data_IF_065345061467
#
_entry.id   IF_065345061467
#
_cell.length_a   1.000
_cell.length_b   1.000
_cell.length_c   1.000
_cell.angle_alpha   90.00
_cell.angle_beta   90.00
_cell.angle_gamma   90.00
#
_symmetry.space_group_name_H-M   'P 1'
#
loop_
_entity.id
_entity.type
_entity.pdbx_description
1 polymer ?
#
# COMPACT_ATOMS: atom_id res chain seq x y z
N UNK A 1 -24.68 34.43 -23.11
CA UNK A 1 -23.45 35.12 -22.73
C UNK A 1 -22.70 34.50 -22.02
N UNK A 2 -22.81 33.57 -20.92
CA UNK A 2 -21.84 32.68 -19.75
C UNK A 2 -20.87 31.92 -20.99
N UNK A 3 -21.64 30.82 -22.31
CA UNK A 3 -20.12 30.50 -22.75
C UNK A 3 -19.13 31.20 -23.24
N UNK A 4 -19.71 32.36 -23.36
CA UNK A 4 -18.87 33.96 -23.70
C UNK A 4 -16.96 33.78 -22.83
N UNK A 5 -17.70 33.92 -21.47
CA UNK A 5 -16.76 34.09 -20.31
C UNK A 5 -15.52 32.94 -20.47
N UNK A 6 -16.09 31.83 -20.65
CA UNK A 6 -15.65 30.48 -20.57
C UNK A 6 -14.69 30.32 -21.82
N UNK A 7 -14.77 31.47 -22.68
CA UNK A 7 -13.54 31.49 -23.82
C UNK A 7 -12.01 31.58 -23.03
N UNK A 8 -11.25 30.87 -23.69
CA UNK A 8 -10.04 30.38 -23.13
C UNK A 8 -9.64 29.27 -22.04
N UNK A 9 -10.78 28.64 -21.75
CA UNK A 9 -10.91 27.81 -20.53
C UNK A 9 -10.22 27.96 -19.20
N UNK A 10 -10.30 29.56 -18.73
CA UNK A 10 -9.71 29.65 -18.18
C UNK A 10 -10.02 28.95 -16.80
N UNK A 11 -9.74 29.15 -15.44
CA UNK A 11 -9.80 28.38 -14.61
C UNK A 11 -11.29 29.10 -13.58
N UNK A 12 -12.30 28.44 -12.60
CA UNK A 12 -13.58 29.10 -12.29
C UNK A 12 -13.30 30.52 -11.97
N UNK A 13 -12.22 30.69 -10.56
CA UNK A 13 -12.01 32.19 -9.79
C UNK A 13 -11.79 33.00 -11.30
N UNK A 14 -11.01 33.12 -11.98
CA UNK A 14 -10.51 33.93 -13.13
C UNK A 14 -12.53 34.03 -13.99
N UNK A 15 -12.62 33.23 -14.27
CA UNK A 15 -14.32 33.20 -15.23
C UNK A 15 -15.57 33.97 -14.50
N UNK A 16 -15.25 33.76 -12.89
CA UNK A 16 -15.91 34.80 -12.16
C UNK A 16 -15.68 36.39 -11.93
N UNK A 17 -14.12 36.18 -11.74
CA UNK A 17 -14.07 38.22 -11.92
C UNK A 17 -14.19 38.41 -13.32
N UNK A 18 -13.79 37.37 -14.60
CA UNK A 18 -14.31 38.39 -15.60
C UNK A 18 -15.72 38.57 -16.07
N UNK A 19 -16.50 37.63 -15.49
CA UNK A 19 -17.96 37.98 -15.31
C UNK A 19 -18.29 39.06 -14.18
N UNK A 20 -17.91 39.45 -13.34
CA UNK A 20 -18.33 40.07 -12.24
C UNK A 20 -17.94 41.83 -12.67
N UNK A 21 -16.77 41.98 -13.91
CA UNK A 21 -16.28 43.37 -14.36
C UNK A 21 -17.31 43.70 -15.36
N UNK A 22 -17.96 43.11 -16.04
CA UNK A 22 -18.95 43.51 -17.38
C UNK A 22 -20.53 43.46 -16.92
N UNK A 23 -20.79 42.28 -16.17
CA UNK A 23 -22.55 41.94 -16.06
C UNK A 23 -22.57 41.55 -14.25
N UNK A 24 -23.91 41.53 -14.37
CA UNK A 24 -24.03 41.06 -12.60
C UNK A 24 -25.79 40.54 -12.93
N UNK A 25 -26.02 39.34 -12.06
CA UNK A 25 -27.19 39.41 -11.74
C UNK A 25 -27.09 38.25 -10.13
N UNK A 26 -28.14 38.03 -9.45
CA UNK A 26 -28.04 36.95 -8.42
C UNK A 26 -28.71 35.41 -9.06
N UNK A 27 -27.46 35.19 -8.53
CA UNK A 27 -27.10 33.64 -8.74
C UNK A 27 -25.82 33.68 -10.27
N UNK A 28 -25.49 34.76 -10.47
CA UNK A 28 -24.20 34.49 -11.90
C UNK A 28 -22.87 33.80 -11.16
N UNK A 29 -22.25 34.06 -10.05
CA UNK A 29 -21.10 33.57 -9.47
C UNK A 29 -21.52 31.68 -9.82
N UNK A 30 -22.61 31.28 -9.42
CA UNK A 30 -23.16 29.51 -9.30
C UNK A 30 -23.17 29.70 -11.40
N UNK A 31 -23.70 30.19 -11.84
CA UNK A 31 -24.13 30.40 -12.83
C UNK A 31 -22.68 29.70 -13.84
N UNK A 32 -21.68 30.58 -14.01
CA UNK A 32 -20.14 30.40 -14.52
C UNK A 32 -19.45 28.96 -13.59
N UNK A 33 -19.83 29.10 -12.42
CA UNK A 33 -19.25 27.70 -12.11
C UNK A 33 -19.75 26.50 -13.08
N UNK A 34 -21.41 26.52 -13.10
CA UNK A 34 -22.12 25.40 -13.48
C UNK A 34 -21.59 25.52 -14.88
N UNK A 35 -21.37 26.57 -15.92
CA UNK A 35 -20.85 26.14 -17.65
C UNK A 35 -19.39 25.67 -17.12
N UNK A 36 -18.28 26.06 -16.35
CA UNK A 36 -17.24 26.05 -16.03
C UNK A 36 -17.10 24.39 -16.02
N UNK A 37 -17.80 23.97 -15.02
CA UNK A 37 -18.34 22.62 -14.44
C UNK A 37 -18.57 21.39 -15.47
N UNK A 38 -19.40 21.83 -16.39
CA UNK A 38 -20.29 21.28 -17.78
C UNK A 38 -19.28 21.27 -18.86
N UNK A 39 -18.03 22.11 -18.69
CA UNK A 39 -17.01 21.74 -20.01
C UNK A 39 -16.36 20.42 -20.33
N UNK A 40 -16.68 19.82 -20.87
CA UNK A 40 -15.75 18.52 -21.43
C UNK A 40 -14.46 18.84 -21.55
N UNK A 41 -14.01 19.62 -22.47
CA UNK A 41 -13.00 20.02 -22.51
C UNK A 41 -12.04 20.13 -21.39
N UNK A 42 -12.76 20.92 -20.42
CA UNK A 42 -11.64 21.46 -19.17
C UNK A 42 -11.82 20.45 -18.02
N UNK A 43 -12.85 19.51 -18.15
CA UNK A 43 -13.15 18.09 -17.64
C UNK A 43 -11.93 16.89 -18.11
N UNK A 44 -11.95 16.87 -19.16
CA UNK A 44 -10.85 16.16 -20.63
C UNK A 44 -9.40 16.17 -19.49
N UNK A 45 -9.25 17.45 -19.51
CA UNK A 45 -7.72 17.75 -18.90
C UNK A 45 -7.66 18.32 -17.39
N UNK A 46 -8.60 17.61 -16.79
CA UNK A 46 -8.67 18.19 -14.96
C UNK A 46 -7.79 17.72 -14.60
N UNK A 47 -7.09 18.22 -13.13
CA UNK A 47 -5.81 17.48 -12.62
C UNK A 47 -6.84 16.20 -12.06
N UNK A 48 -5.62 15.01 -11.49
CA UNK A 48 -5.87 14.09 -10.80
C UNK A 48 -7.00 14.29 -9.59
N UNK A 49 -7.90 13.67 -8.91
CA UNK A 49 -8.30 13.38 -7.72
C UNK A 49 -7.18 13.73 -6.77
N UNK A 50 -7.63 14.22 -5.61
CA UNK A 50 -6.40 13.85 -4.00
C UNK A 50 -6.80 12.64 -3.95
N UNK A 51 -5.82 12.22 -3.21
CA UNK A 51 -5.68 10.76 -2.83
C UNK A 51 -6.68 10.88 -1.37
N UNK A 52 -7.02 9.30 -1.56
CA UNK A 52 -8.29 8.83 -0.49
C UNK A 52 -7.28 8.63 0.56
N UNK A 53 -7.95 8.78 1.69
CA UNK A 53 -6.86 8.21 3.19
C UNK A 53 -7.12 6.36 3.13
N UNK A 54 -6.02 6.28 3.47
CA UNK A 54 -5.36 4.57 3.62
C UNK A 54 -6.95 3.65 3.77
N UNK A 55 -7.22 2.80 2.95
CA UNK A 55 -8.41 2.00 3.30
C UNK A 55 -7.41 0.17 3.70
N UNK A 56 -7.09 0.39 4.80
CA UNK A 56 -6.42 -0.78 5.92
C UNK A 56 -7.20 -2.35 5.33
N UNK A 57 -6.69 -3.04 4.39
CA UNK A 57 -7.36 -4.20 4.79
C UNK A 57 -7.24 -4.79 6.38
N UNK A 58 -8.39 -6.24 6.36
CA UNK A 58 -8.23 -6.23 7.94
C UNK A 58 -6.85 -7.37 7.98
N UNK A 59 -6.77 -7.46 9.46
CA UNK A 59 -5.62 -8.25 9.13
C UNK A 59 -6.01 -9.39 9.94
N UNK A 60 -5.40 -10.32 9.41
CA UNK A 60 -5.87 -11.98 9.57
C UNK A 60 -5.57 -11.93 11.25
N UNK A 61 -6.49 -12.78 12.31
CA UNK A 61 -5.92 -13.26 13.43
C UNK A 61 -5.28 -14.56 13.85
N UNK A 62 -4.63 -15.03 12.52
CA UNK A 62 -3.53 -15.67 12.57
C UNK A 62 -2.57 -15.76 11.67
N UNK A 63 -1.30 -16.41 11.24
CA UNK A 63 -0.54 -16.23 10.50
C UNK A 63 -1.22 -17.29 8.84
N UNK A 64 -0.87 -17.26 7.67
CA UNK A 64 -1.38 -17.41 6.73
C UNK A 64 -2.82 -17.95 6.30
N UNK A 65 -3.51 -17.26 6.77
CA UNK A 65 -5.06 -16.81 6.97
C UNK A 65 -5.31 -16.44 5.53
N UNK A 66 -4.57 -15.22 5.17
CA UNK A 66 -4.85 -13.66 4.33
C UNK A 66 -3.21 -13.99 3.36
N UNK A 67 -3.27 -14.54 2.60
CA UNK A 67 -1.96 -14.40 1.60
C UNK A 67 -2.02 -13.48 0.36
N UNK A 68 -0.70 -12.90 -0.03
CA UNK A 68 -0.57 -11.77 -1.25
C UNK A 68 -0.01 -12.58 -2.16
N UNK A 69 -0.01 -12.64 -3.53
CA UNK A 69 0.60 -13.31 -4.52
C UNK A 69 0.74 -12.46 -6.05
N UNK A 70 1.86 -12.48 -6.64
CA UNK A 70 2.35 -11.87 -7.70
C UNK A 70 3.36 -12.18 -8.50
N UNK A 71 3.35 -11.99 -9.70
CA UNK A 71 4.47 -12.94 -10.70
C UNK A 71 5.28 -11.68 -11.30
N UNK A 72 6.66 -12.05 -11.02
CA UNK A 72 7.60 -10.68 -11.82
C UNK A 72 8.62 -11.30 -12.70
N UNK A 73 8.88 -10.49 -13.83
CA UNK A 73 10.75 -11.24 -14.31
C UNK A 73 11.61 -10.15 -13.72
N UNK A 74 12.82 -11.20 -13.69
CA UNK A 74 13.90 -10.35 -13.06
C UNK A 74 15.26 -11.26 -14.15
N UNK A 75 16.14 -10.27 -15.16
CA UNK A 75 16.98 -10.93 -15.49
C UNK A 75 16.19 -12.02 -16.84
N UNK A 76 15.30 -12.03 -17.67
CA UNK A 76 14.68 -12.90 -18.65
C UNK A 76 14.25 -14.44 -17.89
N UNK A 77 14.30 -14.51 -16.41
CA UNK A 77 13.65 -15.42 -16.12
C UNK A 77 12.32 -15.35 -14.62
N UNK A 78 11.86 -15.87 -14.71
CA UNK A 78 10.14 -15.45 -14.42
C UNK A 78 10.09 -16.28 -13.10
N UNK A 79 9.73 -15.26 -11.97
CA UNK A 79 9.69 -15.82 -10.07
C UNK A 79 7.78 -15.42 -9.95
N UNK A 80 7.44 -16.29 -9.26
CA UNK A 80 6.58 -16.35 -8.52
C UNK A 80 6.68 -16.18 -7.31
N UNK A 81 5.58 -14.87 -6.53
CA UNK A 81 5.92 -14.70 -5.24
C UNK A 81 4.13 -14.98 -4.47
N UNK A 82 4.27 -15.62 -3.00
CA UNK A 82 3.51 -15.58 -2.10
C UNK A 82 3.85 -15.09 -1.43
N UNK A 83 3.22 -13.97 -0.43
CA UNK A 83 3.74 -13.66 1.13
C UNK A 83 2.32 -13.50 1.98
N UNK A 84 2.40 -13.89 3.51
CA UNK A 84 1.19 -14.12 3.92
C UNK A 84 1.23 -12.52 4.85
N UNK A 85 0.09 -11.39 4.71
CA UNK A 85 -0.10 -10.52 5.63
C UNK A 85 0.31 -10.74 7.18
N UNK A 86 0.14 -11.47 7.90
CA UNK A 86 0.33 -11.34 9.02
C UNK A 86 1.90 -11.56 9.22
N UNK A 87 2.52 -12.43 9.09
CA UNK A 87 4.39 -12.56 9.54
C UNK A 87 5.07 -12.09 8.57
N UNK A 88 4.78 -11.38 7.75
CA UNK A 88 5.30 -10.91 5.89
C UNK A 88 6.81 -12.19 6.15
N UNK A 89 6.03 -13.46 6.02
CA UNK A 89 7.11 -14.55 5.82
C UNK A 89 6.51 -14.81 3.95
N UNK A 90 7.88 -14.92 3.35
CA UNK A 90 7.80 -14.96 1.43
C UNK A 90 8.32 -16.93 1.19
N UNK A 91 7.88 -17.15 0.32
CA UNK A 91 7.46 -17.78 -0.64
C UNK A 91 8.33 -17.19 -1.72
N UNK A 92 9.22 -17.72 -2.74
CA UNK A 92 9.59 -17.51 -3.71
C UNK A 92 10.12 -18.63 -4.55
N UNK A 93 9.92 -18.95 -5.94
CA UNK A 93 9.95 -19.94 -7.05
C UNK A 93 10.43 -19.28 -8.43
N UNK A 94 11.63 -19.38 -8.76
CA UNK A 94 11.69 -19.28 -10.21
C UNK A 94 10.98 -20.37 -10.84
N UNK A 95 10.15 -19.66 -12.19
CA UNK A 95 9.12 -20.36 -12.87
C UNK A 95 9.46 -20.34 -14.38
N UNK A 96 9.42 -21.70 -15.01
CA UNK A 96 9.63 -21.44 -16.64
C UNK A 96 8.55 -21.12 -17.64
N UNK A 97 7.61 -20.39 -16.90
CA UNK A 97 6.39 -20.24 -17.58
C UNK A 97 5.48 -19.19 -16.55
N UNK A 98 4.96 -18.12 -17.27
CA UNK A 98 3.57 -17.63 -16.68
C UNK A 98 2.45 -18.17 -16.62
N UNK A 99 1.92 -19.53 -16.73
CA UNK A 99 0.71 -20.10 -17.44
C UNK A 99 0.24 -20.89 -15.92
N UNK A 100 -0.62 -20.72 -16.17
CA UNK A 100 -1.93 -21.13 -14.75
C UNK A 100 -1.55 -22.15 -14.09
N UNK A 101 -1.79 -23.12 -15.09
CA UNK A 101 -0.82 -24.59 -14.51
C UNK A 101 0.14 -24.70 -13.55
N UNK A 102 1.73 -23.75 -13.95
CA UNK A 102 2.70 -23.44 -13.37
C UNK A 102 2.40 -22.84 -11.90
N UNK A 103 1.59 -22.30 -12.18
CA UNK A 103 1.01 -21.49 -11.12
C UNK A 103 0.43 -22.13 -9.77
N UNK A 104 -0.52 -22.82 -10.12
CA UNK A 104 -1.32 -23.90 -9.52
C UNK A 104 -0.20 -24.95 -8.90
N UNK A 105 0.67 -25.14 -9.24
CA UNK A 105 1.59 -26.40 -8.75
C UNK A 105 2.39 -25.37 -7.57
N UNK A 106 2.80 -24.49 -7.90
CA UNK A 106 3.25 -23.38 -6.89
C UNK A 106 2.35 -23.40 -5.82
N UNK A 107 1.42 -23.31 -6.20
CA UNK A 107 0.31 -22.80 -5.25
C UNK A 107 -0.23 -24.25 -3.90
N UNK A 108 0.19 -25.05 -4.79
CA UNK A 108 0.21 -26.30 -4.00
C UNK A 108 0.44 -27.03 -3.13
N UNK A 109 1.94 -26.86 -3.77
CA UNK A 109 3.29 -26.65 -2.96
C UNK A 109 2.84 -26.08 -1.77
N UNK A 110 2.97 -24.95 -1.83
CA UNK A 110 2.98 -23.97 -0.88
C UNK A 110 1.56 -24.03 0.24
N UNK A 111 0.37 -24.91 0.06
CA UNK A 111 -0.69 -24.71 0.70
C UNK A 111 -0.86 -26.12 1.09
N UNK A 112 -0.21 -27.36 0.70
CA UNK A 112 0.41 -28.33 1.33
C UNK A 112 1.47 -28.47 2.51
N UNK A 113 2.36 -27.62 2.40
CA UNK A 113 3.49 -27.64 3.15
C UNK A 113 3.13 -26.15 4.91
N UNK A 114 2.18 -25.26 4.17
CA UNK A 114 1.77 -24.62 5.75
C UNK A 114 0.49 -24.53 5.89
N UNK A 115 -0.59 -25.00 5.37
CA UNK A 115 -2.04 -25.05 5.14
C UNK A 115 -2.53 -24.32 3.84
N UNK A 116 -4.09 -24.32 3.43
CA UNK A 116 -5.04 -23.60 2.74
C UNK A 116 -5.35 -22.17 3.45
N UNK A 117 -4.80 -21.27 2.91
CA UNK A 117 -5.20 -20.04 3.39
C UNK A 117 -6.80 -19.74 2.82
N UNK A 118 -7.47 -18.89 3.91
CA UNK A 118 -8.84 -18.47 3.54
C UNK A 118 -9.02 -17.29 2.93
N UNK A 119 -8.11 -16.61 2.46
CA UNK A 119 -8.26 -15.40 1.36
C UNK A 119 -6.85 -15.71 0.61
N UNK A 120 -6.84 -15.54 -0.71
CA UNK A 120 -5.77 -14.79 -1.76
C UNK A 120 -5.70 -13.70 -2.60
N UNK A 121 -5.00 -12.63 -2.05
CA UNK A 121 -5.36 -11.61 -2.97
C UNK A 121 -3.90 -11.60 -4.04
N UNK A 122 -4.30 -11.61 -5.37
CA UNK A 122 -3.59 -11.74 -6.40
C UNK A 122 -4.05 -10.18 -7.47
N UNK A 123 -3.14 -9.81 -8.71
CA UNK A 123 -3.25 -9.19 -9.36
C UNK A 123 -4.66 -9.42 -10.63
N UNK A 124 -4.70 -8.99 -11.61
CA UNK A 124 -5.67 -9.31 -12.62
C UNK A 124 -4.46 -9.85 -14.34
N UNK A 125 -3.83 -10.37 -13.35
CA UNK A 125 -2.70 -11.26 -14.69
C UNK A 125 -3.49 -11.97 -15.19
N UNK A 126 -3.34 -12.73 -16.65
CA UNK A 126 -3.58 -13.56 -17.20
C UNK A 126 -3.04 -15.04 -16.73
N UNK A 127 -2.63 -15.12 -15.26
CA UNK A 127 -2.24 -16.81 -15.12
C UNK A 127 -3.68 -16.36 -14.06
N UNK A 128 -3.71 -15.86 -13.05
CA UNK A 128 -5.06 -15.23 -12.08
C UNK A 128 -6.19 -15.49 -12.53
N UNK A 129 -6.29 -14.76 -13.87
CA UNK A 129 -7.83 -14.58 -14.21
C UNK A 129 -8.27 -15.71 -15.21
N UNK A 130 -7.53 -16.65 -15.24
CA UNK A 130 -7.88 -18.11 -16.44
C UNK A 130 -9.17 -18.99 -15.32
N UNK A 131 -9.59 -19.76 -16.09
CA UNK A 131 -10.98 -20.14 -15.57
C UNK A 131 -10.60 -21.72 -14.84
N UNK A 132 -8.88 -22.27 -14.99
CA UNK A 132 -8.25 -23.16 -14.44
C UNK A 132 -8.23 -22.47 -13.14
N UNK A 133 -7.48 -21.45 -12.85
CA UNK A 133 -7.03 -20.73 -11.87
C UNK A 133 -8.36 -20.89 -11.07
N UNK A 134 -9.42 -19.65 -11.43
CA UNK A 134 -10.83 -20.06 -10.54
C UNK A 134 -11.27 -21.77 -10.28
N UNK A 135 -11.13 -22.51 -10.94
CA UNK A 135 -11.60 -23.86 -10.69
C UNK A 135 -10.70 -24.62 -9.76
N UNK A 136 -9.39 -24.07 -9.50
CA UNK A 136 -8.59 -24.50 -8.62
C UNK A 136 -9.16 -23.73 -6.93
N UNK A 137 -8.92 -22.86 -7.24
CA UNK A 137 -9.15 -21.98 -5.62
C UNK A 137 -10.77 -22.49 -5.34
N UNK A 138 -11.24 -22.55 -6.58
CA UNK A 138 -13.16 -22.75 -5.70
C UNK A 138 -13.04 -24.53 -5.17
N UNK A 139 -11.97 -25.26 -5.47
CA UNK A 139 -12.03 -26.98 -4.97
C UNK A 139 -11.08 -26.66 -3.90
N UNK A 140 -10.60 -25.32 -3.24
CA UNK A 140 -9.67 -25.58 -2.41
C UNK A 140 -10.10 -24.59 -1.63
N UNK A 141 -11.43 -24.17 -1.63
CA UNK A 141 -12.47 -23.07 -0.78
C UNK A 141 -11.65 -22.09 -0.90
N UNK A 142 -10.74 -21.49 -1.52
CA UNK A 142 -9.81 -20.62 -0.78
C UNK A 142 -10.37 -18.96 -1.84
N UNK A 143 -10.79 -18.44 -0.57
CA UNK A 143 -11.55 -16.79 -1.59
C UNK A 143 -10.91 -16.11 -2.31
N UNK A 144 -11.42 -16.05 -3.56
CA UNK A 144 -10.22 -14.91 -4.30
C UNK A 144 -10.50 -13.62 -4.37
N UNK A 145 -9.52 -12.78 -4.23
CA UNK A 145 -9.60 -11.42 -4.20
C UNK A 145 -8.74 -10.87 -4.92
N UNK A 146 -9.43 -10.25 -6.20
CA UNK A 146 -8.62 -9.62 -7.19
C UNK A 146 -8.25 -8.23 -7.15
N UNK A 147 -7.20 -7.39 -7.52
CA UNK A 147 -6.89 -6.25 -7.66
C UNK A 147 -7.94 -5.17 -9.27
N UNK A 148 -8.33 -3.78 -8.63
CA UNK A 148 -8.77 -3.49 -9.97
C UNK A 148 -7.56 -3.29 -10.86
N UNK A 149 -7.89 -3.32 -12.13
CA UNK A 149 -6.84 -3.08 -12.88
C UNK A 149 -6.50 -1.79 -12.73
N UNK A 150 -5.20 -1.75 -12.83
CA UNK A 150 -4.40 0.08 -12.11
C UNK A 150 -4.61 0.37 -11.33
N UNK A 151 -4.88 -0.42 -10.12
CA UNK A 151 -4.85 -0.36 -8.61
C UNK A 151 -3.99 -1.34 -8.03
N UNK A 152 -2.99 -0.92 -8.10
CA UNK A 152 -1.78 -1.83 -7.21
C UNK A 152 -1.67 -1.93 -6.10
N UNK A 153 -2.28 -0.54 -5.33
CA UNK A 153 -2.61 -0.40 -3.87
C UNK A 153 -3.36 -1.56 -3.60
N UNK A 154 -4.08 -2.02 -3.93
CA UNK A 154 -4.52 -3.33 -3.30
C UNK A 154 -3.69 -4.63 -3.16
N UNK A 155 -2.92 -4.93 -4.48
CA UNK A 155 -1.75 -5.79 -4.26
C UNK A 155 -0.49 -5.10 -3.62
N UNK A 156 -0.27 -4.04 -2.89
CA UNK A 156 1.05 -3.31 -2.43
C UNK A 156 1.49 -4.11 -1.71
N UNK A 157 0.99 -5.19 -0.92
CA UNK A 157 1.60 -6.29 0.14
C UNK A 157 3.13 -6.92 -0.56
N UNK A 158 2.44 -7.62 -2.02
CA UNK A 158 2.56 -8.52 -2.86
C UNK A 158 3.80 -7.68 -3.62
N UNK A 159 3.47 -6.02 -4.43
CA UNK A 159 4.50 -5.68 -5.02
C UNK A 159 5.51 -5.23 -3.99
N UNK A 160 5.53 -4.60 -3.10
CA UNK A 160 6.64 -4.47 -1.94
C UNK A 160 7.55 -5.12 -1.85
N UNK A 161 6.75 -6.72 -1.59
CA UNK A 161 8.38 -7.62 -1.52
C UNK A 161 8.56 -7.88 -2.77
N UNK A 162 8.07 -8.17 -3.66
CA UNK A 162 8.74 -7.86 -5.22
C UNK A 162 9.83 -7.10 -5.43
N UNK A 163 9.93 -5.76 -4.88
CA UNK A 163 10.63 -4.87 -4.67
C UNK A 163 12.28 -5.15 -4.25
N UNK A 164 11.34 -5.79 -2.67
CA UNK A 164 12.53 -6.21 -1.79
C UNK A 164 13.55 -7.41 -2.06
N UNK A 165 12.53 -8.31 -2.74
CA UNK A 165 13.02 -9.71 -3.44
C UNK A 165 13.91 -9.53 -4.82
N UNK A 166 13.75 -8.40 -5.51
CA UNK A 166 14.45 -7.93 -6.52
C UNK A 166 15.87 -7.34 -6.53
N UNK A 167 15.69 -5.99 -4.75
CA UNK A 167 16.82 -6.16 -4.05
C UNK A 167 17.69 -7.35 -4.00
N UNK A 168 16.74 -8.10 -3.12
CA UNK A 168 17.90 -9.28 -2.66
C UNK A 168 18.59 -10.30 -3.60
N UNK A 169 18.18 -10.62 -4.78
CA UNK A 169 18.37 -11.32 -5.97
C UNK A 169 19.25 -10.00 -6.42
N UNK A 170 19.25 -9.51 -6.79
CA UNK A 170 20.34 -8.18 -7.35
C UNK A 170 21.71 -8.19 -6.41
N UNK A 171 21.57 -7.68 -5.03
CA UNK A 171 22.79 -8.02 -4.55
C UNK A 171 23.43 -9.61 -4.38
N UNK A 172 22.73 -10.42 -4.51
CA UNK A 172 23.21 -11.94 -4.76
C UNK A 172 23.99 -12.25 -5.61
N UNK A 173 23.47 -11.76 -6.60
CA UNK A 173 24.44 -11.59 -8.19
C UNK A 173 25.78 -10.86 -8.07
N UNK A 174 25.43 -9.80 -7.87
CA UNK A 174 26.50 -8.89 -7.51
C UNK A 174 27.99 -9.38 -6.56
N UNK A 175 27.45 -9.92 -5.81
CA UNK A 175 28.32 -10.46 -4.64
C UNK A 175 29.11 -12.13 -4.85
N UNK A 176 27.78 -12.70 -5.65
CA UNK A 176 28.22 -14.01 -6.08
C UNK A 176 27.46 -15.17 -4.55
N UNK A 177 26.51 -14.50 -3.76
CA UNK A 177 26.28 -15.06 -2.47
C UNK A 177 24.84 -16.22 -3.12
N UNK A 178 24.83 -16.78 -2.35
CA UNK A 178 23.31 -18.01 -2.64
C UNK A 178 22.17 -17.32 -2.77
N UNK A 179 21.26 -17.42 -3.12
CA UNK A 179 20.06 -16.72 -2.98
C UNK A 179 19.07 -17.52 -1.88
N UNK A 180 18.95 -18.98 -1.59
CA UNK A 180 18.37 -19.36 -1.01
C UNK A 180 18.98 -19.33 0.70
N UNK A 181 20.06 -19.10 0.80
CA UNK A 181 21.10 -19.15 1.76
C UNK A 181 20.46 -17.15 2.47
N UNK A 182 20.50 -16.63 1.18
CA UNK A 182 19.82 -15.14 1.53
C UNK A 182 18.89 -14.69 1.84
N UNK A 183 17.86 -15.74 0.93
CA UNK A 183 16.47 -15.59 1.38
C UNK A 183 15.93 -16.70 2.48
N UNK A 184 16.73 -17.88 3.43
CA UNK A 184 16.86 -18.11 4.85
C UNK A 184 16.83 -17.12 5.80
N UNK A 185 18.30 -16.01 5.40
CA UNK A 185 18.81 -15.41 6.54
C UNK A 185 17.26 -13.91 6.31
N UNK A 186 16.97 -14.08 5.23
CA UNK A 186 15.57 -12.69 5.37
C UNK A 186 14.48 -13.29 5.87
N UNK A 187 14.21 -14.15 5.85
CA UNK A 187 12.82 -15.22 6.61
C UNK A 187 13.57 -14.93 8.12
N UNK A 188 14.59 -15.07 8.60
CA UNK A 188 14.90 -15.74 9.57
C UNK A 188 15.41 -14.33 10.56
N UNK A 189 15.48 -13.11 10.14
CA UNK A 189 15.82 -12.11 10.87
C UNK A 189 14.39 -11.48 11.22
N UNK A 190 14.64 -10.75 12.43
CA UNK A 190 13.96 -10.30 13.55
C UNK A 190 13.65 -8.93 12.78
N UNK A 191 12.15 -8.27 13.00
CA UNK A 191 11.67 -7.33 12.59
C UNK A 191 11.62 -6.02 13.66
N UNK A 192 11.72 -5.02 13.39
CA UNK A 192 11.65 -3.53 14.62
C UNK A 192 10.43 -4.08 15.37
N UNK A 193 10.65 -4.43 16.68
CA UNK A 193 9.84 -4.42 17.69
C UNK A 193 9.05 -6.26 17.63
N UNK A 194 9.28 -6.61 16.72
CA UNK A 194 9.16 -8.01 16.49
C UNK A 194 9.95 -9.40 15.88
N UNK A 195 9.09 -10.34 16.35
CA UNK A 195 9.90 -11.64 15.74
C UNK A 195 10.33 -11.81 14.64
N UNK A 196 10.60 -12.98 13.73
CA UNK A 196 11.35 -12.90 12.14
C UNK A 196 10.03 -13.63 12.03
N UNK A 197 9.84 -13.49 10.48
CA UNK A 197 8.87 -13.71 9.92
C UNK A 197 8.51 -15.38 9.54
N UNK A 198 9.68 -16.15 9.76
CA UNK A 198 9.63 -17.57 10.15
C UNK A 198 9.74 -17.82 11.59
N UNK A 199 9.16 -17.26 12.41
CA UNK A 199 9.07 -17.34 13.66
C UNK A 199 7.44 -17.25 13.74
N UNK A 200 6.99 -16.21 13.50
CA UNK A 200 6.00 -15.88 13.47
C UNK A 200 5.30 -17.12 12.98
N UNK A 201 5.01 -17.31 11.71
CA UNK A 201 4.78 -17.91 10.78
C UNK A 201 4.60 -19.48 11.16
N UNK A 202 6.51 -20.10 11.88
CA UNK A 202 6.12 -21.90 12.11
C UNK A 202 6.11 -22.17 13.81
N UNK A 203 6.73 -21.07 15.00
CA UNK A 203 6.13 -21.36 15.88
C UNK A 203 7.73 -21.24 16.80
N UNK A 204 8.57 -21.51 15.23
CA UNK A 204 9.93 -21.92 16.18
C UNK A 204 10.97 -20.69 15.69
N UNK A 205 12.61 -20.79 15.59
CA UNK A 205 13.72 -20.16 15.21
C UNK A 205 14.02 -21.09 14.17
N UNK A 206 14.62 -20.78 12.80
CA UNK A 206 15.29 -21.49 11.86
C UNK A 206 16.82 -21.01 11.98
N UNK A 207 17.50 -22.52 12.02
CA UNK A 207 19.10 -22.17 11.93
C UNK A 207 19.55 -21.47 11.07
N UNK A 208 20.30 -21.33 11.16
CA UNK A 208 21.34 -20.09 9.71
C UNK A 208 22.53 -20.37 9.68
N UNK A 209 23.55 -20.11 8.83
CA UNK A 209 25.29 -19.90 9.03
C UNK A 209 25.30 -19.48 10.34
N UNK A 210 24.65 -18.51 10.87
CA UNK A 210 25.22 -17.90 12.38
C UNK A 210 25.14 -18.90 13.29
N UNK A 211 26.02 -19.29 14.70
CA UNK A 211 25.55 -20.12 15.51
C UNK A 211 24.64 -19.59 16.42
N UNK A 212 23.95 -20.64 17.31
CA UNK A 212 22.63 -19.99 18.08
C UNK A 212 22.99 -20.94 18.89
N UNK A 213 22.02 -21.00 19.94
CA UNK A 213 22.08 -21.97 21.54
C UNK A 213 20.54 -22.23 21.79
N UNK A 214 20.77 -23.55 21.96
CA UNK A 214 20.08 -24.37 22.61
C UNK A 214 18.69 -23.73 23.18
N UNK A 215 19.30 -23.12 24.26
CA UNK A 215 18.19 -21.78 24.87
C UNK A 215 17.08 -20.61 23.45
N UNK A 216 17.68 -20.36 22.47
CA UNK A 216 16.86 -19.41 21.98
C UNK A 216 16.16 -20.64 20.78
N UNK A 217 16.72 -21.73 20.62
CA UNK A 217 16.04 -22.55 19.79
C UNK A 217 14.93 -22.80 20.40
N UNK A 218 14.93 -23.02 21.13
CA UNK A 218 13.36 -23.75 22.30
C UNK A 218 12.26 -22.10 22.74
N UNK A 219 12.38 -21.21 22.89
CA UNK A 219 12.54 -19.95 23.01
C UNK A 219 10.65 -19.95 22.40
N UNK A 220 9.85 -19.54 22.99
CA UNK A 220 8.73 -19.39 22.37
C UNK A 220 8.10 -18.66 21.96
N UNK A 221 7.18 -17.92 21.18
CA UNK A 221 6.94 -16.55 21.07
C UNK A 221 5.69 -15.82 21.12
N UNK A 222 6.48 -14.74 21.79
CA UNK A 222 4.88 -13.88 22.19
C UNK A 222 3.94 -13.47 20.69
N UNK A 223 3.22 -14.35 20.82
CA UNK A 223 2.30 -13.84 19.78
C UNK A 223 1.41 -12.62 19.79
N UNK A 224 1.10 -12.01 21.67
CA UNK A 224 0.53 -10.95 21.87
C UNK A 224 1.67 -9.69 21.27
N UNK A 225 2.73 -9.51 21.88
CA UNK A 225 3.23 -8.73 21.84
C UNK A 225 3.76 -8.70 19.84
N UNK A 226 3.98 -9.12 19.30
CA UNK A 226 3.65 -9.46 17.50
C UNK A 226 2.40 -8.79 16.69
N UNK A 227 1.41 -8.95 17.86
CA UNK A 227 0.19 -8.74 17.12
C UNK A 227 0.01 -6.90 17.62
N UNK A 228 0.11 -6.32 18.84
CA UNK A 228 0.36 -5.36 19.38
C UNK A 228 1.34 -4.94 18.37
N UNK A 229 2.31 -5.28 18.11
CA UNK A 229 3.35 -4.14 16.95
C UNK A 229 2.97 -4.59 16.02
N UNK A 230 2.06 -5.03 15.51
CA UNK A 230 1.78 -5.09 14.03
C UNK A 230 0.78 -3.97 14.35
N UNK A 231 -0.08 -4.27 14.70
CA UNK A 231 -1.21 -3.09 14.87
C UNK A 231 -1.35 -1.62 15.15
N UNK A 232 0.08 -1.31 16.32
CA UNK A 232 0.94 -0.16 16.33
C UNK A 232 1.38 0.34 14.78
N UNK A 233 2.24 -0.39 14.09
CA UNK A 233 2.71 0.17 12.67
C UNK A 233 1.55 0.34 12.18
N UNK A 234 0.75 -0.67 11.99
CA UNK A 234 -0.33 -0.35 10.90
C UNK A 234 -1.21 1.47 11.20
N UNK A 235 -1.26 1.11 12.49
CA UNK A 235 -1.80 2.71 12.84
C UNK A 235 -1.01 3.90 12.55
N UNK A 236 0.36 3.60 12.94
CA UNK A 236 1.26 4.76 12.41
C UNK A 236 1.08 4.79 10.95
N UNK A 237 1.21 3.67 10.30
CA UNK A 237 1.66 4.30 8.51
C UNK A 237 0.35 4.61 7.90
N UNK A 238 -0.86 4.47 8.45
CA UNK A 238 -2.42 5.25 7.91
C UNK A 238 -2.14 6.37 8.51
N UNK A 239 -2.10 6.84 9.57
CA UNK A 239 -1.88 8.88 10.29
C UNK A 239 -0.41 8.80 9.38
N UNK A 240 0.20 8.59 9.04
CA UNK A 240 1.33 9.19 8.19
C UNK A 240 1.05 9.30 6.98
N UNK A 241 0.05 8.14 6.20
CA UNK A 241 -0.39 8.39 4.79
C UNK A 241 -1.54 9.37 4.83
N UNK A 242 -2.53 9.28 5.79
CA UNK A 242 -3.38 10.25 6.18
C UNK A 242 -3.41 11.44 6.03
N UNK A 243 -2.58 12.43 6.82
CA UNK A 243 -2.00 14.13 6.49
C UNK A 243 -2.08 13.85 5.68
N UNK A 244 -1.70 14.18 4.22
CA UNK A 244 -1.86 14.26 2.85
C UNK A 244 -3.06 14.10 2.32
N UNK A 245 -3.52 13.17 2.44
CA UNK A 245 -5.35 12.29 1.89
C UNK A 245 -6.44 13.09 2.03
N UNK A 246 -7.56 13.22 1.25
CA UNK A 246 -9.07 13.96 1.52
C UNK A 246 -9.73 12.96 0.88
N UNK A 247 -11.17 12.66 1.75
CA UNK A 247 -11.91 11.42 1.02
C UNK A 247 -12.60 12.26 -0.06
N UNK A 248 -12.77 11.63 -1.33
CA UNK A 248 -13.28 11.92 -2.23
C UNK A 248 -15.00 11.84 -2.68
N UNK A 249 -15.70 12.25 -3.36
CA UNK A 249 -17.24 12.57 -3.16
C UNK A 249 -17.74 11.00 -3.81
N UNK A 250 -18.74 10.64 -3.04
CA UNK A 250 -19.29 9.34 -3.35
C UNK A 250 -19.53 9.37 -4.91
N UNK A 251 -19.89 8.00 -5.81
CA UNK A 251 -20.52 7.97 -7.23
C UNK A 251 -21.74 7.25 -6.86
N UNK A 252 -22.65 7.90 -7.97
CA UNK A 252 -23.87 7.51 -7.71
C UNK A 252 -24.10 6.86 -9.22
N UNK A 253 -24.47 5.66 -9.41
CA UNK A 253 -25.42 5.37 -10.65
C UNK A 253 -25.89 6.43 -11.63
N UNK A 254 -25.57 6.27 -13.27
CA UNK A 254 -25.70 7.11 -14.23
C UNK A 254 -24.91 8.38 -13.84
N UNK A 255 -23.86 8.84 -12.60
CA UNK A 255 -23.28 9.75 -13.09
C UNK A 255 -22.06 9.73 -14.03
N UNK A 256 -21.70 10.84 -15.02
CA UNK A 256 -20.88 10.68 -15.85
C UNK A 256 -19.59 11.24 -15.12
N UNK A 257 -18.15 10.37 -15.38
CA UNK A 257 -17.32 10.11 -15.39
C UNK A 257 -15.94 10.81 -16.44
N UNK A 258 -15.16 10.78 -15.85
CA UNK A 258 -13.55 10.41 -17.35
C UNK A 258 -12.82 9.70 -16.46
N UNK A 259 -12.65 8.40 -17.34
CA UNK A 259 -11.67 7.46 -16.81
C UNK A 259 -9.98 7.65 -17.08
N UNK A 260 -8.82 7.79 -16.20
CA UNK A 260 -7.67 8.22 -16.44
C UNK A 260 -7.01 7.06 -16.67
N UNK A 261 -6.34 6.35 -17.67
CA UNK A 261 -6.02 5.24 -17.59
C UNK A 261 -4.85 4.78 -18.37
N UNK A 262 -3.38 5.19 -18.01
CA UNK A 262 -2.61 5.32 -18.45
C UNK A 262 -1.56 6.46 -19.23
N UNK A 263 -2.18 7.89 -18.95
CA UNK A 263 -2.26 9.02 -19.33
C UNK A 263 -3.10 8.92 -20.43
N UNK A 264 -3.98 8.05 -20.90
CA UNK A 264 -5.07 8.07 -21.83
C UNK A 264 -6.63 8.40 -21.13
N UNK A 265 -7.22 9.87 -21.38
CA UNK A 265 -8.29 9.62 -20.80
C UNK A 265 -9.55 10.13 -21.64
N UNK A 266 -10.43 9.00 -20.92
CA UNK A 266 -12.34 8.69 -22.01
C UNK A 266 -13.16 9.22 -21.22
N UNK A 267 -14.25 9.48 -21.83
CA UNK A 267 -15.53 9.50 -21.24
C UNK A 267 -15.92 8.44 -20.55
N UNK A 268 -17.00 8.07 -19.64
CA UNK A 268 -17.57 6.67 -19.04
C UNK A 268 -18.48 7.01 -18.44
N UNK A 269 -19.67 6.53 -17.88
CA UNK A 269 -20.75 6.67 -17.49
C UNK A 269 -20.32 5.52 -16.18
N UNK A 270 -20.50 5.50 -14.85
CA UNK A 270 -20.77 4.72 -13.71
C UNK A 270 -22.46 4.04 -13.52
N UNK A 271 -22.43 2.77 -13.62
CA UNK A 271 -23.00 1.73 -13.65
C UNK A 271 -23.68 1.43 -11.93
N UNK A 272 -22.88 0.62 -11.35
CA UNK A 272 -22.82 0.78 -9.85
C UNK A 272 -21.68 0.25 -8.71
N UNK A 273 -21.86 0.45 -7.84
CA UNK A 273 -20.15 0.05 -7.45
C UNK A 273 -20.31 -1.37 -7.12
N UNK A 274 -18.64 -1.62 -7.37
CA UNK A 274 -18.21 -3.05 -7.43
C UNK A 274 -18.31 -3.99 -5.75
N UNK A 275 -18.34 -4.93 -5.73
CA UNK A 275 -18.06 -5.48 -4.26
C UNK A 275 -16.70 -5.21 -3.66
N UNK A 276 -15.56 -4.93 -4.32
CA UNK A 276 -14.14 -4.53 -3.65
C UNK A 276 -14.60 -2.85 -3.40
N UNK A 277 -13.71 -2.72 -2.15
CA UNK A 277 -13.94 -0.62 -1.64
C UNK A 277 -13.56 -0.15 -3.10
N UNK A 278 -13.98 1.30 -3.02
CA UNK A 278 -13.86 1.93 -3.59
C UNK A 278 -13.70 1.61 -5.41
N UNK A 279 -14.29 0.46 -5.44
CA UNK A 279 -14.33 -0.25 -7.04
C UNK A 279 -15.77 -0.05 -7.61
N UNK A 280 -15.77 0.65 -8.71
CA UNK A 280 -16.80 0.64 -9.74
C UNK A 280 -16.85 0.12 -11.10
N UNK A 281 -18.38 -0.36 -11.33
CA UNK A 281 -18.41 -0.93 -12.71
C UNK A 281 -18.93 0.52 -13.64
N UNK A 282 -17.72 0.91 -14.77
CA UNK A 282 -17.95 1.91 -15.57
C UNK A 282 -18.49 0.99 -16.79
N UNK A 283 -19.29 2.14 -17.85
CA UNK A 283 -19.42 1.69 -19.30
C UNK A 283 -18.62 2.51 -20.13
N UNK A 284 -17.48 2.32 -20.79
CA UNK A 284 -17.16 3.17 -22.01
C UNK A 284 -18.03 3.39 -23.09
N UNK A 285 -17.91 4.58 -23.67
CA UNK A 285 -18.87 4.87 -25.07
C UNK A 285 -19.02 3.70 -25.91
N UNK A 286 -18.40 2.68 -26.38
CA UNK A 286 -18.59 1.90 -26.73
C UNK A 286 -18.69 0.17 -25.99
N UNK A 287 -19.98 0.72 -25.03
CA UNK A 287 -20.60 -0.35 -24.79
C UNK A 287 -20.11 -1.38 -23.55
N UNK A 288 -18.70 -1.18 -23.56
CA UNK A 288 -17.86 -2.26 -22.81
C UNK A 288 -17.72 -1.76 -21.48
N UNK A 289 -17.85 -2.96 -20.31
CA UNK A 289 -18.16 -2.85 -18.90
C UNK A 289 -16.58 -3.20 -18.30
N UNK A 290 -16.37 -1.78 -17.57
CA UNK A 290 -15.02 -2.35 -16.86
C UNK A 290 -14.95 -2.11 -15.13
N UNK A 291 -14.59 -3.17 -14.41
CA UNK A 291 -14.08 -2.16 -12.78
C UNK A 291 -13.13 -1.46 -12.91
N UNK A 292 -13.32 -0.34 -12.54
CA UNK A 292 -12.07 0.64 -11.85
C UNK A 292 -12.68 1.01 -10.98
N UNK A 293 -10.85 1.77 -10.65
CA UNK A 293 -11.02 2.42 -8.70
C UNK A 293 -11.32 3.47 -9.24
N UNK A 294 -12.04 4.13 -7.87
CA UNK A 294 -12.72 5.64 -7.70
C UNK A 294 -11.73 7.29 -8.10
N UNK A 295 -9.70 6.24 -7.55
CA UNK A 295 -8.81 7.24 -7.97
C UNK A 295 -8.82 7.40 -9.64
N UNK A 296 -9.55 6.90 -10.14
CA UNK A 296 -9.19 7.30 -11.58
C UNK A 296 -10.62 7.52 -12.51
N UNK A 297 -11.37 7.61 -11.74
CA UNK A 297 -12.59 8.15 -12.35
C UNK A 297 -12.98 9.80 -11.47
N UNK A 298 -12.13 10.63 -12.35
CA UNK A 298 -12.39 12.18 -12.40
C UNK A 298 -13.77 12.40 -12.26
N UNK A 299 -14.27 13.14 -11.62
CA UNK A 299 -15.66 13.72 -12.08
C UNK A 299 -16.11 14.83 -11.99
N UNK A 300 -16.63 15.71 -12.89
CA UNK A 300 -16.57 16.87 -13.17
C UNK A 300 -18.28 17.02 -12.67
N UNK A 301 -18.68 18.56 -11.65
CA UNK A 301 -19.93 18.56 -11.59
C UNK A 301 -21.03 18.49 -12.70
N UNK A 302 -22.19 17.92 -13.15
CA UNK A 302 -22.90 17.79 -13.42
C UNK A 302 -24.21 16.85 -13.06
N UNK A 303 -25.01 18.00 -12.60
CA UNK A 303 -26.13 17.56 -11.58
C UNK A 303 -26.15 16.45 -10.53
N UNK A 304 -26.06 17.10 -9.67
CA UNK A 304 -26.98 16.78 -8.04
C UNK A 304 -26.00 17.78 -7.29
N UNK A 305 -26.77 18.25 -6.34
CA UNK A 305 -26.74 19.31 -5.18
C UNK A 305 -26.58 17.93 -4.09
N UNK A 306 -26.06 18.76 -3.09
CA UNK A 306 -25.84 18.11 -1.84
C UNK A 306 -25.66 16.53 -1.67
N UNK A 307 -23.97 15.96 -1.15
CA UNK A 307 -23.83 15.54 -0.25
C UNK A 307 -22.36 14.95 0.13
N UNK A 308 -21.55 15.54 1.05
CA UNK A 308 -20.11 15.50 1.32
C UNK A 308 -21.03 13.80 2.60
N UNK A 309 -20.51 12.80 2.61
CA UNK A 309 -20.45 11.63 3.62
C UNK A 309 -20.07 12.40 5.05
N UNK A 310 -20.56 12.54 5.89
CA UNK A 310 -20.13 12.56 7.12
C UNK A 310 -19.29 11.74 7.17
N UNK A 311 -17.89 11.62 8.02
CA UNK A 311 -16.85 10.04 8.27
C UNK A 311 -17.64 9.15 9.07
N UNK A 312 -17.39 7.96 8.10
CA UNK A 312 -18.62 7.47 8.46
C UNK A 312 -17.99 6.64 9.92
N UNK A 313 -19.20 6.37 10.61
CA UNK A 313 -19.03 6.03 12.01
C UNK A 313 -19.37 4.39 11.68
N UNK A 314 -18.72 3.17 12.30
CA UNK A 314 -18.65 1.46 12.03
C UNK A 314 -20.22 1.60 12.33
N UNK A 315 -21.06 0.82 11.37
CA UNK A 315 -22.20 0.31 12.05
C UNK A 315 -22.66 -0.59 12.90
N UNK A 316 -23.74 0.16 13.85
CA UNK A 316 -23.36 -0.34 14.83
C UNK A 316 -24.58 -1.68 15.11
N UNK A 317 -24.06 -2.75 14.53
CA UNK A 317 -24.70 -3.80 14.44
C UNK A 317 -23.96 -5.28 15.57
N UNK A 318 -22.75 -4.90 15.36
CA UNK A 318 -21.64 -5.63 16.46
C UNK A 318 -21.28 -5.34 17.75
N UNK A 319 -21.88 -4.38 18.62
CA UNK A 319 -21.46 -3.54 19.67
C UNK A 319 -21.65 -4.53 21.01
N UNK A 320 -22.58 -5.26 20.28
CA UNK A 320 -22.96 -6.29 21.84
C UNK A 320 -22.18 -7.24 22.50
N UNK A 321 -21.51 -7.38 21.42
CA UNK A 321 -20.82 -8.95 21.49
C UNK A 321 -18.94 -8.27 22.24
N UNK A 322 -18.73 -7.53 21.76
CA UNK A 322 -17.26 -6.66 22.52
C UNK A 322 -17.66 -5.93 23.55
N UNK A 323 -18.53 -5.72 24.37
CA UNK A 323 -18.65 -5.21 25.92
C UNK A 323 -18.32 -6.02 27.00
N UNK A 324 -18.34 -7.07 26.99
CA UNK A 324 -18.46 -7.95 28.00
C UNK A 324 -17.05 -8.32 28.42
N UNK A 325 -16.08 -8.11 27.43
CA UNK A 325 -14.95 -8.88 27.28
C UNK A 325 -13.45 -7.39 27.31
N UNK A 326 -14.64 -6.26 27.70
CA UNK A 326 -13.66 -4.70 27.72
C UNK A 326 -13.13 -4.61 29.56
N UNK A 327 -14.07 -5.35 30.41
CA UNK A 327 -14.37 -4.86 31.65
C UNK A 327 -13.03 -5.55 32.66
N UNK A 328 -12.48 -6.06 32.01
CA UNK A 328 -11.75 -7.55 32.94
C UNK A 328 -10.28 -6.38 32.95
N UNK A 329 -9.72 -5.76 32.06
CA UNK A 329 -8.22 -5.05 32.13
C UNK A 329 -8.32 -3.57 31.78
N UNK A 330 -8.13 -2.81 33.13
CA UNK A 330 -8.16 -1.89 33.20
C UNK A 330 -7.97 -0.88 35.00
N UNK A 331 -6.27 -1.30 35.40
CA UNK A 331 -5.68 -0.67 36.46
C UNK A 331 -4.87 -0.35 36.24
N UNK A 332 -4.21 0.88 36.12
CA UNK A 332 -3.13 1.81 35.74
C UNK A 332 -2.42 2.04 34.62
N UNK A 333 -2.34 2.83 33.71
CA UNK A 333 -2.16 4.00 33.24
C UNK A 333 -0.55 4.73 34.36
N UNK A 334 1.07 4.13 34.15
CA UNK A 334 2.47 4.85 34.27
C UNK A 334 2.52 4.95 32.90
N UNK A 335 2.84 6.63 33.03
CA UNK A 335 3.54 6.86 31.76
C UNK A 335 5.15 6.73 31.90
N UNK A 336 5.52 6.47 30.36
CA UNK A 336 6.79 6.39 30.36
C UNK A 336 7.70 7.03 29.55
N UNK A 337 8.34 8.12 29.69
CA UNK A 337 9.09 9.35 28.54
C UNK A 337 10.49 8.48 28.43
N UNK A 338 11.35 8.25 27.21
CA UNK A 338 11.73 7.39 26.64
C UNK A 338 13.63 8.13 26.73
N UNK A 339 14.71 7.83 27.91
CA UNK A 339 15.79 8.17 27.88
C UNK A 339 16.39 7.62 28.84
N UNK A 340 17.88 7.28 28.32
CA UNK A 340 19.04 6.55 29.30
C UNK A 340 18.80 5.03 29.73
N UNK A 341 19.50 4.14 29.52
CA UNK A 341 20.98 3.32 29.26
C UNK A 341 21.37 3.14 30.87
N UNK A 342 21.39 1.82 30.95
CA UNK A 342 22.09 1.17 32.09
C UNK A 342 23.83 1.23 31.44
N UNK A 343 24.67 0.92 32.80
CA UNK A 343 24.29 0.33 34.19
C UNK A 343 25.63 0.72 34.65
N UNK A 344 26.19 0.66 36.44
CA UNK A 344 27.27 1.13 37.02
C UNK A 344 27.42 0.00 38.06
N UNK A 345 28.82 -0.10 37.92
CA UNK A 345 30.24 -0.07 38.62
C UNK A 345 30.15 -2.04 39.19
N UNK A 346 30.93 -2.26 39.68
CA UNK A 346 32.88 -1.76 39.97
C UNK A 346 33.44 -2.83 38.61
N UNK A 347 35.06 -2.38 39.54
CA UNK A 347 36.14 -1.29 39.74
C UNK A 347 37.02 -1.72 38.78
N UNK A 348 38.38 -0.94 39.01
CA UNK A 348 38.86 -0.43 40.45
C UNK A 348 39.98 0.52 39.64
N UNK A 349 41.06 1.00 40.61
CA UNK A 349 42.15 2.19 40.78
C UNK A 349 42.18 3.14 39.57
N UNK A 350 42.39 3.98 38.97
CA UNK A 350 43.54 5.43 39.95
C UNK A 350 44.38 5.90 38.50
N UNK A 351 43.45 6.93 38.08
CA UNK A 351 44.40 8.25 38.02
C UNK A 351 43.58 9.40 37.28
N UNK A 352 44.27 10.33 37.72
CA UNK A 352 43.49 12.10 37.96
C UNK A 352 43.29 12.64 36.42
N UNK A 353 42.64 13.33 35.84
CA UNK A 353 41.84 14.27 35.20
C UNK A 353 42.66 15.53 33.97
N UNK A 354 42.16 15.49 32.76
CA UNK A 354 42.96 17.00 32.66
C UNK A 354 41.79 17.55 31.65
N UNK A 355 41.25 18.82 31.28
CA UNK A 355 40.20 19.88 31.28
C UNK A 355 40.06 20.46 30.10
N UNK A 356 38.87 20.36 29.57
CA UNK A 356 37.73 21.12 28.35
C UNK A 356 38.37 21.70 27.72
N UNK A 357 37.97 22.19 26.56
CA UNK A 357 36.39 23.02 26.32
C UNK A 357 35.40 22.46 24.58
N UNK A 358 34.64 23.00 24.56
CA UNK A 358 33.75 22.37 22.67
C UNK A 358 34.47 23.97 22.35
N UNK A 359 34.52 23.42 20.85
CA UNK A 359 34.20 24.77 19.60
C UNK A 359 32.74 24.20 19.19
N UNK A 360 32.29 25.40 18.61
CA UNK A 360 30.76 25.58 18.47
C UNK A 360 30.85 25.65 16.46
N UNK A 361 29.60 25.12 15.89
CA UNK A 361 28.94 26.56 15.01
C UNK A 361 29.42 25.85 13.42
N UNK A 362 28.24 25.20 12.48
CA UNK A 362 27.67 25.28 11.37
C UNK A 362 28.34 25.64 9.97
N UNK A 363 27.10 25.35 9.24
CA UNK A 363 26.95 25.76 7.56
C UNK A 363 27.57 25.25 6.91
N UNK A 364 26.82 24.56 6.07
CA UNK A 364 26.29 24.48 4.53
C UNK A 364 27.53 24.81 3.50
N UNK A 365 27.32 24.54 2.51
CA UNK A 365 28.07 24.76 1.05
C UNK A 365 29.77 24.45 0.31
N UNK A 366 29.34 23.46 -0.20
CA UNK A 366 30.67 23.11 -1.23
C UNK A 366 30.20 22.04 -2.02
N UNK A 367 29.07 22.65 -3.42
CA UNK A 367 28.86 21.99 -4.88
C UNK A 367 29.33 23.11 -5.67
N UNK A 368 30.24 22.53 -6.57
CA UNK A 368 30.70 23.09 -7.56
C UNK A 368 32.15 23.62 -7.68
N UNK A 369 32.95 23.19 -8.13
CA UNK A 369 34.54 23.70 -8.55
C UNK A 369 35.57 22.27 -8.26
N UNK A 370 35.28 21.87 -9.51
CA UNK A 370 36.80 21.32 -10.21
C UNK A 370 36.19 20.30 -11.33
N UNK A 371 35.78 21.22 -12.33
CA UNK A 371 36.19 20.69 -13.86
C UNK A 371 36.89 21.41 -14.05
N UNK A 372 38.17 21.14 -14.78
CA UNK A 372 38.94 21.38 -15.36
C UNK A 372 40.28 21.08 -14.47
N UNK A 373 41.11 20.00 -14.96
CA UNK A 373 42.34 20.26 -14.33
C UNK A 373 42.76 18.70 -15.60
N UNK A 374 43.94 19.47 -16.58
CA UNK A 374 44.90 18.10 -17.19
C UNK A 374 44.20 17.43 -18.02
N UNK A 375 44.26 17.86 -19.43
CA UNK A 375 43.53 17.11 -20.49
C UNK A 375 45.50 17.47 -21.26
N UNK A 376 46.58 16.78 -21.09
CA UNK A 376 47.66 16.93 -21.00
C UNK A 376 47.91 15.19 -20.98
N UNK A 377 47.98 14.81 -22.42
CA UNK A 377 48.74 13.43 -23.15
C UNK A 377 47.94 13.13 -24.42
N UNK A 378 48.93 14.31 -25.85
CA UNK A 378 48.58 13.76 -27.01
C UNK A 378 46.92 14.18 -27.60
#
# INVERSE_FOLDING_TARGET
MIVKVHEGHLGIERCKRRARDVMFWPGLSADVERAVRRCESCALHARAPAREPLLQHIVPNAPWQKLASDIFEYKKKYYVILVDYFSNYVEVQEVNSINSRTIIHFMKEQFSRHGIPSELVTDNGPAYSSQEFKKFLRLWEVKHMTSSPHYPQSNGKSERTVQTIKNLLKKCIDSGDDFFISLLNYRSTPRYGMDSPAQILMGRRLCTKLPISDFLLNETIDRNRNYKMLMQQRKYNKLQYDKSAKPLRTLLPGNKAILVDNGNRKPVSIIRPSQEPRSFIVQDSRGRRLRRNRRHLIVRYADSDETRPAACAPSASNAKSAELTAKAVASNPEQFDPLYSTDSKTDTEGHSPCINPPITRSKTRLMAKMKYAMKEKI
#
